data_IF_473886366668
#
_entry.id   IF_473886366668
#
_cell.length_a   1.000
_cell.length_b   1.000
_cell.length_c   1.000
_cell.angle_alpha   90.00
_cell.angle_beta   90.00
_cell.angle_gamma   90.00
#
_symmetry.space_group_name_H-M   'P 1'
#
loop_
_entity.id
_entity.type
_entity.pdbx_description
1 polymer ?
#
# COMPACT_ATOMS: atom_id res chain seq x y z
N UNK A 1 16.81 -75.93 21.58
CA UNK A 1 15.74 -75.06 21.48
C UNK A 1 16.68 -73.72 21.97
N UNK A 2 18.03 -73.50 21.75
CA UNK A 2 19.00 -72.51 21.48
C UNK A 2 18.93 -72.15 20.20
N UNK A 3 18.73 -72.41 19.46
CA UNK A 3 18.89 -71.39 18.01
C UNK A 3 17.87 -70.88 17.52
N UNK A 4 16.16 -70.42 17.83
CA UNK A 4 15.27 -70.32 17.53
C UNK A 4 15.04 -68.60 18.12
N UNK A 5 16.10 -68.82 19.35
CA UNK A 5 15.62 -66.91 19.83
C UNK A 5 16.87 -65.76 19.52
N UNK A 6 17.75 -66.80 18.80
CA UNK A 6 18.70 -65.78 17.77
C UNK A 6 18.38 -65.17 16.46
N UNK A 7 17.25 -65.69 16.24
CA UNK A 7 16.99 -65.06 14.54
C UNK A 7 15.58 -64.01 14.85
N UNK A 8 14.91 -64.06 16.03
CA UNK A 8 13.71 -62.67 16.53
C UNK A 8 14.26 -61.71 16.95
N UNK A 9 15.73 -61.75 17.14
CA UNK A 9 16.20 -60.38 17.52
C UNK A 9 16.92 -59.63 16.74
N UNK A 10 17.72 -60.58 15.17
CA UNK A 10 17.91 -59.81 14.14
C UNK A 10 17.01 -59.20 13.11
N UNK A 11 16.04 -59.27 13.40
CA UNK A 11 14.72 -59.15 12.40
C UNK A 11 14.08 -57.66 13.03
N UNK A 12 14.34 -57.17 14.53
CA UNK A 12 13.72 -56.04 15.15
C UNK A 12 14.69 -54.61 14.93
N UNK A 13 16.25 -54.59 14.53
CA UNK A 13 16.89 -54.00 14.03
C UNK A 13 17.02 -53.20 12.76
N UNK A 14 16.05 -53.48 11.65
CA UNK A 14 15.84 -53.33 10.68
C UNK A 14 14.82 -52.15 10.08
N UNK A 15 14.23 -51.43 11.03
CA UNK A 15 13.00 -50.58 10.86
C UNK A 15 13.16 -49.12 11.33
N UNK A 16 14.19 -49.08 12.10
CA UNK A 16 14.34 -47.55 12.45
C UNK A 16 15.33 -47.04 11.73
N UNK A 17 15.32 -47.28 10.62
CA UNK A 17 15.61 -46.33 9.75
C UNK A 17 15.10 -45.39 8.67
N UNK A 18 14.46 -44.93 8.30
CA UNK A 18 13.26 -45.04 6.89
C UNK A 18 12.54 -43.56 7.56
N UNK A 19 12.77 -42.91 8.51
CA UNK A 19 12.22 -41.46 8.88
C UNK A 19 13.37 -40.10 9.25
N UNK A 20 14.14 -40.03 8.11
CA UNK A 20 15.06 -38.84 7.90
C UNK A 20 14.33 -37.90 7.57
N UNK A 21 13.72 -37.35 7.97
CA UNK A 21 12.61 -36.11 7.21
C UNK A 21 13.50 -35.11 6.97
N UNK A 22 14.02 -34.82 6.21
CA UNK A 22 15.26 -33.79 5.69
C UNK A 22 14.73 -32.30 6.56
N UNK A 23 15.33 -31.85 7.29
CA UNK A 23 14.63 -30.23 7.59
C UNK A 23 14.50 -29.99 6.38
N UNK A 24 13.25 -28.97 6.67
CA UNK A 24 12.94 -27.81 5.33
C UNK A 24 14.30 -26.42 5.43
N UNK A 25 14.36 -26.75 3.97
CA UNK A 25 15.31 -25.61 3.84
C UNK A 25 14.54 -24.13 3.59
N UNK A 26 15.12 -23.47 4.44
CA UNK A 26 14.12 -21.89 4.76
C UNK A 26 14.67 -20.66 3.95
N UNK A 27 14.73 -19.83 3.24
CA UNK A 27 14.80 -18.69 2.43
C UNK A 27 14.26 -17.66 3.44
N UNK A 28 14.88 -16.25 3.28
CA UNK A 28 14.89 -14.98 3.90
C UNK A 28 14.41 -13.63 2.55
N UNK A 29 13.33 -13.44 2.42
CA UNK A 29 13.33 -12.36 1.47
C UNK A 29 13.14 -11.09 2.37
N UNK A 30 13.80 -9.43 1.88
CA UNK A 30 13.14 -8.33 2.16
C UNK A 30 12.57 -8.14 0.73
N UNK A 31 10.89 -7.80 1.49
CA UNK A 31 10.05 -7.88 0.18
C UNK A 31 10.62 -5.96 -0.17
N UNK A 32 10.68 -5.09 1.18
CA UNK A 32 10.52 -3.78 1.06
C UNK A 32 11.80 -3.47 -0.31
N UNK A 33 12.76 -4.27 0.07
CA UNK A 33 14.40 -3.86 -0.88
C UNK A 33 13.73 -4.62 -2.20
N UNK A 34 13.51 -5.71 -2.34
CA UNK A 34 12.95 -6.76 -3.87
C UNK A 34 12.36 -5.15 -4.45
N UNK A 35 11.10 -4.77 -3.90
CA UNK A 35 10.79 -3.85 -4.61
C UNK A 35 10.76 -2.64 -4.90
N UNK A 36 11.76 -1.86 -3.93
CA UNK A 36 13.03 -1.06 -4.19
C UNK A 36 13.60 -0.91 -5.17
N UNK A 37 13.83 -2.02 -5.34
CA UNK A 37 15.03 -2.24 -6.74
C UNK A 37 14.40 -3.24 -7.78
N UNK A 38 13.55 -3.04 -7.56
CA UNK A 38 12.56 -3.86 -9.07
C UNK A 38 11.95 -2.42 -10.14
N UNK A 39 12.81 -2.54 -10.52
CA UNK A 39 13.03 -1.32 -11.95
C UNK A 39 11.05 -1.10 -12.55
N UNK A 40 10.78 -2.26 -12.94
CA UNK A 40 9.28 -2.00 -13.29
C UNK A 40 7.94 -1.55 -12.37
N UNK A 41 8.60 -2.07 -11.33
CA UNK A 41 7.74 -1.57 -9.65
C UNK A 41 8.22 -0.30 -9.78
N UNK A 42 8.94 0.02 -9.37
CA UNK A 42 9.60 1.84 -9.38
C UNK A 42 8.86 2.80 -10.48
N UNK A 43 9.12 2.13 -11.75
CA UNK A 43 8.54 2.99 -12.99
C UNK A 43 6.82 3.05 -12.95
N UNK A 44 6.18 2.27 -12.78
CA UNK A 44 4.37 1.90 -12.33
C UNK A 44 4.41 3.12 -10.87
N UNK A 45 4.99 3.00 -10.17
CA UNK A 45 4.67 3.47 -8.76
C UNK A 45 4.80 5.31 -9.36
N UNK A 46 5.93 5.29 -9.82
CA UNK A 46 6.12 7.17 -10.13
C UNK A 46 5.20 7.54 -11.07
N UNK A 47 4.68 6.40 -12.23
CA UNK A 47 3.70 6.72 -13.37
C UNK A 47 1.67 6.98 -11.79
N UNK A 48 1.73 6.33 -11.31
CA UNK A 48 1.04 6.23 -10.19
C UNK A 48 0.78 7.57 -9.28
N UNK A 49 1.91 8.02 -8.90
CA UNK A 49 2.56 9.28 -8.42
C UNK A 49 2.03 10.34 -9.33
N UNK A 50 2.72 10.41 -10.28
CA UNK A 50 2.20 11.48 -11.18
C UNK A 50 1.21 11.75 -11.47
N UNK A 51 -0.39 10.60 -11.99
CA UNK A 51 -1.52 10.94 -11.99
C UNK A 51 -2.12 11.66 -10.77
N UNK A 52 -1.71 11.02 -9.28
CA UNK A 52 -2.37 11.52 -7.94
C UNK A 52 -1.93 13.24 -7.98
N UNK A 53 -0.57 13.39 -7.83
CA UNK A 53 -0.19 14.56 -7.59
C UNK A 53 -1.08 15.80 -7.83
N UNK A 54 -1.68 15.81 -9.44
CA UNK A 54 -2.33 17.27 -9.80
C UNK A 54 -3.48 16.94 -9.26
N UNK A 55 -4.15 15.85 -8.46
CA UNK A 55 -5.44 15.46 -7.76
C UNK A 55 -5.45 16.30 -6.32
N UNK A 56 -4.28 15.90 -6.05
CA UNK A 56 -3.99 16.71 -4.38
C UNK A 56 -3.47 18.09 -4.58
N UNK A 57 -2.98 18.88 -5.56
CA UNK A 57 -3.12 20.17 -5.87
C UNK A 57 -4.58 20.51 -5.78
N UNK A 58 -5.45 20.01 -6.98
CA UNK A 58 -6.76 20.77 -6.71
C UNK A 58 -7.64 20.54 -5.45
N UNK A 59 -7.01 19.62 -4.88
CA UNK A 59 -8.23 19.46 -3.21
C UNK A 59 -7.74 20.63 -2.53
N UNK A 60 -6.44 20.92 -2.71
CA UNK A 60 -5.94 22.00 -1.66
C UNK A 60 -6.14 23.27 -2.03
N UNK A 61 -6.24 23.57 -3.65
CA UNK A 61 -7.00 24.63 -4.43
C UNK A 61 -8.44 24.60 -3.48
N UNK A 62 -8.67 23.97 -3.93
CA UNK A 62 -10.54 23.77 -3.25
C UNK A 62 -10.80 23.95 -1.87
N UNK A 63 -10.26 23.36 -1.07
CA UNK A 63 -9.91 23.30 0.59
C UNK A 63 -9.62 25.22 0.75
N UNK A 64 -9.05 25.79 0.12
CA UNK A 64 -8.58 27.30 0.22
C UNK A 64 -9.57 28.20 -0.43
N UNK A 65 -10.45 27.30 -1.06
CA UNK A 65 -11.25 28.21 -1.57
C UNK A 65 -12.68 28.33 -0.86
N UNK A 66 -13.13 26.81 -0.19
CA UNK A 66 -13.54 26.76 0.97
C UNK A 66 -13.49 28.09 2.26
N UNK A 67 -12.05 27.85 2.76
CA UNK A 67 -11.59 28.78 3.49
C UNK A 67 -11.84 29.80 3.10
N UNK A 68 -11.88 30.47 2.53
CA UNK A 68 -12.37 31.96 1.52
C UNK A 68 -13.50 32.60 1.57
N UNK A 69 -14.33 31.60 1.45
CA UNK A 69 -15.82 31.56 1.02
C UNK A 69 -16.16 31.88 2.81
N UNK A 70 -15.54 31.12 4.06
CA UNK A 70 -15.80 31.10 5.18
C UNK A 70 -15.43 32.46 5.98
N UNK A 71 -14.21 32.53 5.34
CA UNK A 71 -13.88 34.11 6.14
C UNK A 71 -14.66 35.27 5.31
N UNK A 72 -14.81 35.42 3.89
CA UNK A 72 -15.61 36.24 3.78
C UNK A 72 -17.46 36.34 4.39
N UNK A 73 -18.02 34.82 4.77
CA UNK A 73 -19.44 34.72 5.47
C UNK A 73 -18.98 35.27 6.91
N UNK A 74 -17.48 35.20 7.47
CA UNK A 74 -17.47 36.39 8.74
C UNK A 74 -17.49 37.71 8.39
N UNK A 75 -17.14 38.18 7.78
CA UNK A 75 -16.48 39.54 7.45
C UNK A 75 -18.45 40.40 7.27
N UNK A 76 -18.81 39.31 6.02
CA UNK A 76 -20.35 39.81 6.17
C UNK A 76 -21.04 39.88 7.48
N UNK A 77 -21.50 38.72 7.89
CA UNK A 77 -22.21 38.25 9.00
C UNK A 77 -21.18 39.43 10.40
N UNK A 78 -20.64 39.52 10.87
CA UNK A 78 -20.03 40.96 11.45
C UNK A 78 -20.41 42.54 10.80
N UNK A 79 -20.38 42.69 9.63
CA UNK A 79 -21.03 43.47 9.22
C UNK A 79 -22.48 44.04 9.02
N UNK A 80 -23.35 43.05 9.08
CA UNK A 80 -25.22 42.78 9.13
C UNK A 80 -25.08 42.78 10.90
N UNK A 81 -24.46 42.40 11.41
CA UNK A 81 -24.27 43.12 12.94
C UNK A 81 -23.87 44.12 13.53
N UNK A 82 -22.90 44.87 12.73
CA UNK A 82 -22.40 46.06 13.52
C UNK A 82 -23.20 47.03 13.85
N UNK A 83 -23.79 47.72 15.12
CA UNK A 83 -24.63 48.73 15.98
C UNK A 83 -24.05 50.07 15.08
N UNK A 84 -22.75 50.34 15.00
CA UNK A 84 -21.92 51.59 14.17
C UNK A 84 -22.63 51.55 12.45
N UNK A 85 -22.76 50.46 12.00
CA UNK A 85 -23.20 50.53 10.80
C UNK A 85 -24.63 51.36 10.15
N UNK A 86 -24.86 51.92 9.50
CA UNK A 86 -26.31 52.27 8.28
C UNK A 86 -27.35 50.97 8.47
N UNK A 87 -28.20 51.62 8.65
CA UNK A 87 -29.40 50.11 8.78
C UNK A 87 -29.32 49.90 7.21
N UNK A 88 -29.38 50.68 6.40
CA UNK A 88 -29.12 50.04 4.71
C UNK A 88 -27.98 49.16 4.52
N UNK A 89 -26.52 49.42 5.19
CA UNK A 89 -25.48 49.10 5.16
C UNK A 89 -25.50 47.29 5.36
N UNK A 90 -26.50 47.46 7.14
CA UNK A 90 -26.49 45.97 7.46
C UNK A 90 -27.67 45.01 6.78
N UNK A 91 -28.69 45.71 6.02
CA UNK A 91 -29.57 45.03 5.47
C UNK A 91 -28.73 44.34 4.26
N UNK A 92 -28.31 44.98 3.33
CA UNK A 92 -27.62 44.66 2.49
C UNK A 92 -26.33 43.38 2.97
N UNK A 93 -25.96 43.37 3.91
CA UNK A 93 -24.96 42.86 3.93
C UNK A 93 -25.39 41.25 4.69
N UNK A 94 -27.09 41.63 5.32
CA UNK A 94 -27.62 40.36 5.56
C UNK A 94 -28.64 39.81 4.61
N UNK A 95 -28.45 40.47 3.21
CA UNK A 95 -29.27 39.82 1.81
C UNK A 95 -28.20 38.99 1.26
N UNK A 96 -26.81 39.14 1.53
CA UNK A 96 -25.54 38.47 1.01
C UNK A 96 -25.81 37.23 1.63
N UNK A 97 -25.92 36.98 3.14
CA UNK A 97 -25.63 35.79 3.68
C UNK A 97 -26.22 34.58 3.00
N UNK A 98 -27.21 34.41 2.37
CA UNK A 98 -28.20 33.34 2.17
C UNK A 98 -26.88 32.81 0.71
N UNK A 99 -26.90 33.73 -0.64
CA UNK A 99 -26.13 33.46 -1.48
C UNK A 99 -24.57 32.79 -1.27
N UNK A 100 -23.59 33.51 -0.09
CA UNK A 100 -22.42 32.69 0.24
C UNK A 100 -22.75 31.22 0.94
N UNK A 101 -23.98 31.00 2.08
CA UNK A 101 -24.13 29.76 2.10
C UNK A 101 -24.54 28.87 0.95
N UNK A 102 -25.00 28.84 0.06
CA UNK A 102 -25.34 27.94 -1.49
C UNK A 102 -24.10 27.78 -1.94
N UNK A 103 -23.23 29.26 -1.83
CA UNK A 103 -21.63 28.88 -2.35
C UNK A 103 -21.19 28.16 -1.69
N UNK A 104 -20.82 28.18 0.21
CA UNK A 104 -19.98 26.90 0.52
C UNK A 104 -20.78 25.96 0.79
N UNK A 105 -22.01 25.42 0.53
CA UNK A 105 -22.75 24.24 0.07
C UNK A 105 -22.21 23.59 -0.75
N UNK A 106 -22.24 24.51 -2.27
CA UNK A 106 -21.68 23.84 -3.25
C UNK A 106 -20.49 23.69 -3.49
N UNK A 107 -19.48 24.73 -2.77
CA UNK A 107 -17.98 23.99 -2.90
C UNK A 107 -17.71 22.76 -1.85
N UNK A 108 -18.01 22.63 -0.78
CA UNK A 108 -17.95 21.14 0.04
C UNK A 108 -18.72 20.02 -0.72
N UNK A 109 -19.85 20.11 -1.29
CA UNK A 109 -20.45 18.73 -2.17
C UNK A 109 -19.40 18.68 -3.75
N UNK A 110 -18.87 19.35 -4.36
CA UNK A 110 -17.31 19.50 -5.07
C UNK A 110 -16.38 19.08 -4.54
N UNK A 111 -15.66 19.67 -3.51
CA UNK A 111 -14.88 18.95 -2.80
C UNK A 111 -15.12 17.64 -2.47
N UNK A 112 -16.32 17.32 -1.99
CA UNK A 112 -16.48 15.77 -1.08
C UNK A 112 -16.97 14.55 -2.74
N UNK A 113 -17.54 15.61 -3.69
CA UNK A 113 -18.03 14.30 -5.35
C UNK A 113 -15.89 14.16 -5.27
N UNK A 114 -15.31 15.08 -5.37
CA UNK A 114 -13.83 15.24 -6.18
C UNK A 114 -13.07 14.11 -5.44
N UNK A 115 -12.86 14.48 -3.74
CA UNK A 115 -12.46 13.63 -3.06
C UNK A 115 -12.49 11.91 -3.50
N UNK A 116 -14.08 11.17 -3.61
CA UNK A 116 -14.45 10.06 -4.22
C UNK A 116 -13.93 9.86 -5.62
N UNK A 117 -13.59 10.92 -6.80
CA UNK A 117 -13.02 10.40 -7.91
C UNK A 117 -11.41 10.31 -7.77
N UNK A 118 -10.96 10.70 -6.54
CA UNK A 118 -9.20 11.04 -6.07
C UNK A 118 -9.10 9.30 -5.21
N UNK A 119 -9.76 9.16 -4.59
CA UNK A 119 -10.07 7.37 -4.34
C UNK A 119 -10.11 6.40 -5.39
N UNK A 120 -10.86 6.75 -6.50
CA UNK A 120 -11.61 5.37 -7.25
C UNK A 120 -9.73 5.38 -8.07
N UNK A 121 -9.63 6.82 -8.72
CA UNK A 121 -8.09 6.52 -9.30
C UNK A 121 -6.99 6.56 -8.68
N UNK A 122 -6.62 6.83 -7.42
CA UNK A 122 -5.86 5.81 -6.57
C UNK A 122 -6.23 4.57 -6.64
N UNK A 123 -7.45 4.22 -6.64
CA UNK A 123 -7.67 2.28 -6.29
C UNK A 123 -7.24 1.90 -7.11
N UNK A 124 -7.82 2.45 -8.82
CA UNK A 124 -7.46 2.07 -10.15
C UNK A 124 -5.74 1.57 -10.28
N UNK A 125 -4.92 3.18 -10.02
CA UNK A 125 -3.75 2.85 -10.19
C UNK A 125 -3.04 1.79 -9.70
N UNK A 126 -3.16 1.16 -8.22
CA UNK A 126 -3.00 0.63 -7.31
C UNK A 126 -3.32 -1.14 -8.19
N UNK A 127 -4.55 -1.30 -8.61
CA UNK A 127 -4.75 -2.55 -9.33
C UNK A 127 -4.75 -2.61 -10.13
N UNK A 128 -4.42 -1.75 -11.55
CA UNK A 128 -4.13 -1.84 -12.58
C UNK A 128 -2.63 -2.42 -13.00
N UNK A 129 -1.89 -0.89 -12.11
CA UNK A 129 -0.36 -0.75 -12.52
C UNK A 129 0.06 -1.48 -11.37
N UNK A 130 -0.01 -1.49 -9.95
CA UNK A 130 1.00 -2.04 -8.77
C UNK A 130 0.86 -3.38 -9.03
N UNK A 131 -0.60 -4.30 -8.71
CA UNK A 131 -1.01 -5.19 -8.23
C UNK A 131 -0.37 -6.61 -9.12
N UNK A 132 -0.67 -5.98 -10.16
CA UNK A 132 0.36 -7.27 -11.79
C UNK A 132 1.80 -7.26 -10.98
N UNK A 133 2.51 -6.26 -10.96
CA UNK A 133 3.74 -6.29 -10.46
C UNK A 133 4.39 -7.02 -8.91
N UNK A 134 3.11 -6.72 -7.96
CA UNK A 134 3.02 -7.57 -6.33
C UNK A 134 2.97 -8.92 -6.88
N UNK A 135 2.08 -9.43 -8.13
CA UNK A 135 2.17 -10.52 -8.22
C UNK A 135 3.53 -11.60 -9.22
N UNK A 136 3.91 -10.75 -9.73
CA UNK A 136 5.35 -11.06 -10.80
C UNK A 136 6.51 -11.15 -9.55
N UNK A 137 6.63 -10.16 -8.16
CA UNK A 137 7.61 -10.39 -7.37
C UNK A 137 7.21 -11.76 -6.63
N UNK A 138 6.27 -12.56 -6.06
CA UNK A 138 5.67 -13.51 -5.67
C UNK A 138 6.34 -14.65 -6.15
N UNK A 139 5.53 -14.53 -8.16
CA UNK A 139 6.47 -15.73 -8.92
C UNK A 139 8.05 -16.02 -8.84
N UNK A 140 8.62 -14.55 -9.07
CA UNK A 140 9.98 -14.58 -8.93
C UNK A 140 10.85 -15.12 -8.02
N UNK A 141 9.94 -15.19 -6.02
CA UNK A 141 10.25 -15.47 -5.46
C UNK A 141 10.52 -16.74 -5.29
N UNK A 142 9.32 -17.88 -5.65
CA UNK A 142 8.76 -18.89 -6.05
C UNK A 142 9.71 -19.57 -7.07
N UNK A 143 9.74 -18.92 -7.85
CA UNK A 143 11.30 -19.49 -9.01
C UNK A 143 12.32 -19.50 -8.16
N UNK A 144 13.23 -18.96 -7.45
CA UNK A 144 14.18 -18.54 -7.03
C UNK A 144 14.04 -19.89 -5.86
N UNK A 145 13.47 -19.80 -5.15
CA UNK A 145 12.98 -21.15 -3.92
C UNK A 145 13.22 -22.30 -4.84
N UNK A 146 12.18 -22.72 -6.10
CA UNK A 146 12.07 -23.93 -6.45
C UNK A 146 13.85 -24.47 -7.54
N UNK A 147 14.04 -23.41 -7.80
CA UNK A 147 15.66 -23.46 -8.69
C UNK A 147 16.76 -23.61 -7.04
N UNK A 148 16.77 -23.06 -6.41
CA UNK A 148 17.55 -23.24 -5.24
C UNK A 148 17.00 -24.78 -3.81
N UNK A 149 16.76 -25.08 -4.29
CA UNK A 149 15.69 -26.09 -3.18
C UNK A 149 15.08 -25.67 -1.69
N UNK A 150 14.63 -24.60 -1.82
CA UNK A 150 13.89 -23.86 -0.75
C UNK A 150 12.76 -24.45 -0.63
N UNK A 151 12.51 -24.73 0.51
CA UNK A 151 10.99 -25.18 0.70
C UNK A 151 10.21 -24.30 1.09
N UNK A 152 10.67 -23.64 1.86
CA UNK A 152 9.68 -22.06 2.60
C UNK A 152 10.20 -21.27 2.62
N UNK A 153 9.67 -20.13 1.97
CA UNK A 153 10.31 -18.55 2.03
C UNK A 153 9.73 -17.19 3.15
N UNK A 154 9.94 -17.22 3.74
CA UNK A 154 9.84 -15.83 5.16
C UNK A 154 10.21 -14.95 4.82
N UNK A 155 9.45 -13.41 4.82
CA UNK A 155 9.41 -12.05 4.65
C UNK A 155 10.66 -11.82 6.05
N UNK A 156 11.43 -10.87 5.93
CA UNK A 156 12.61 -10.79 6.65
C UNK A 156 11.92 -9.66 7.32
N UNK A 157 10.85 -9.44 7.39
CA UNK A 157 10.11 -8.01 8.75
C UNK A 157 9.45 -9.01 10.00
N UNK A 158 9.30 -10.19 9.24
CA UNK A 158 8.60 -11.07 10.10
C UNK A 158 9.44 -11.64 11.45
N UNK A 159 11.17 -11.75 11.06
CA UNK A 159 11.70 -12.25 12.06
C UNK A 159 12.79 -11.56 12.90
N UNK A 160 12.53 -12.03 13.61
CA UNK A 160 13.54 -11.21 14.80
C UNK A 160 15.25 -10.76 14.08
N UNK A 161 15.47 -12.23 13.53
CA UNK A 161 16.63 -12.36 13.54
C UNK A 161 16.88 -13.17 12.22
N UNK A 162 17.27 -13.11 11.41
CA UNK A 162 18.16 -14.47 10.28
C UNK A 162 19.37 -14.42 9.75
N UNK A 163 20.31 -14.80 9.40
CA UNK A 163 21.51 -14.95 8.89
C UNK A 163 21.48 -14.69 7.30
N UNK A 164 22.57 -14.23 6.84
CA UNK A 164 22.82 -13.46 6.00
C UNK A 164 22.45 -14.85 4.90
N UNK A 165 23.04 -15.75 4.89
CA UNK A 165 23.12 -17.04 4.37
C UNK A 165 21.58 -17.50 4.03
N UNK A 166 20.52 -16.61 4.76
CA UNK A 166 19.56 -17.81 4.53
C UNK A 166 18.40 -16.30 3.42
N UNK A 167 19.28 -14.96 3.07
CA UNK A 167 18.86 -14.43 2.29
C UNK A 167 18.62 -14.16 0.49
N UNK A 168 17.49 -14.48 -0.08
CA UNK A 168 17.65 -14.69 -1.64
C UNK A 168 17.18 -13.55 -2.18
N UNK A 169 16.84 -12.37 -1.51
CA UNK A 169 16.61 -10.97 -2.32
C UNK A 169 17.39 -10.34 -3.40
N UNK A 170 18.36 -10.70 -3.28
CA UNK A 170 19.52 -10.08 -4.74
C UNK A 170 19.37 -11.17 -5.78
N UNK A 171 19.09 -12.73 -5.60
CA UNK A 171 18.81 -13.53 -6.44
C UNK A 171 17.10 -13.29 -7.50
N UNK A 172 15.96 -12.91 -5.89
CA UNK A 172 14.95 -12.28 -6.26
C UNK A 172 15.05 -11.05 -7.70
N UNK A 173 15.61 -9.74 -6.97
CA UNK A 173 16.10 -9.08 -7.79
C UNK A 173 16.46 -9.08 -9.10
N UNK A 174 17.41 -9.81 -9.39
CA UNK A 174 18.28 -10.36 -10.14
C UNK A 174 16.78 -10.54 -11.41
N UNK A 175 16.19 -12.03 -11.13
CA UNK A 175 15.00 -12.52 -12.20
C UNK A 175 14.17 -11.69 -11.76
N UNK A 176 13.54 -10.57 -11.60
CA UNK A 176 12.62 -8.94 -11.77
C UNK A 176 13.53 -7.96 -12.86
N UNK A 177 14.34 -7.80 -12.77
CA UNK A 177 15.63 -7.59 -13.67
C UNK A 177 15.84 -8.17 -14.84
N UNK A 178 15.66 -9.06 -14.95
CA UNK A 178 16.23 -9.72 -16.34
C UNK A 178 15.34 -9.66 -17.35
N UNK A 179 13.88 -9.27 -17.43
CA UNK A 179 13.20 -9.36 -18.50
C UNK A 179 12.33 -10.50 -18.90
N UNK A 180 12.38 -11.46 -17.99
CA UNK A 180 12.19 -12.71 -18.43
C UNK A 180 10.54 -12.82 -17.94
#
# INVERSE_FOLDING_TARGET
>A
MKKLTTLIFASLLLVTGLFAQKAPVVGVVDVARVLADFTEFQSALEKVRGSVAPVEEEMQRMQTSIQAIVTEGREIENKANNPAASEEARAEAAAALPELQARLQEAQANLNQFRQQAQALAQQGREEDLAPLQAKCVEAVKTVAEDTGIDLVVPKNNLIYSSDALEISDAVIAVLNSGE
#
